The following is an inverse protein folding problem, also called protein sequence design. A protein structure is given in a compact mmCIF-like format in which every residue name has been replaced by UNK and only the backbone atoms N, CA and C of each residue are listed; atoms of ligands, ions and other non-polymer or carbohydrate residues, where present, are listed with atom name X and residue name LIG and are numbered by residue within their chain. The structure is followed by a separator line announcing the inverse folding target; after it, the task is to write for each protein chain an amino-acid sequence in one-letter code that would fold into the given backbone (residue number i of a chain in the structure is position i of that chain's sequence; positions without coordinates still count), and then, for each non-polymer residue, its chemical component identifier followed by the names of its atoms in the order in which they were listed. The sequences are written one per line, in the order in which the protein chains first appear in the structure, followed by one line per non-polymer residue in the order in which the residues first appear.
data_IF_727022589630
#
_entry.id   IF_727022589630
#
_cell.length_a   1.000
_cell.length_b   1.000
_cell.length_c   1.000
_cell.angle_alpha   90.00
_cell.angle_beta   90.00
_cell.angle_gamma   90.00
#
_symmetry.space_group_name_H-M   'P 1'
#
loop_
_entity.id
_entity.type
_entity.pdbx_description
1 polymer ?
#
# COMPACT_ATOMS: atom_id res chain seq x y z
N UNK A 1 -15.87 -8.45 17.27
CA UNK A 1 -15.44 -7.94 16.02
C UNK A 1 -15.50 -6.25 15.52
N UNK A 2 -14.51 -5.72 14.86
CA UNK A 2 -14.79 -4.68 14.55
C UNK A 2 -15.85 -3.80 13.80
N UNK A 3 -16.52 -2.72 14.35
CA UNK A 3 -17.58 -1.77 13.66
C UNK A 3 -17.03 -1.10 12.54
N UNK A 4 -17.82 -0.99 11.19
CA UNK A 4 -17.85 0.06 10.19
C UNK A 4 -18.82 1.11 10.65
N UNK A 5 -17.79 2.08 10.68
CA UNK A 5 -18.26 3.54 11.36
C UNK A 5 -18.67 4.47 10.08
N UNK A 6 -19.57 5.34 10.34
CA UNK A 6 -19.45 6.54 9.31
C UNK A 6 -18.49 7.06 9.13
N UNK A 7 -17.43 7.49 10.03
CA UNK A 7 -16.19 7.92 9.61
C UNK A 7 -15.45 7.18 8.48
N UNK A 8 -15.53 5.65 8.71
CA UNK A 8 -14.95 4.92 7.63
C UNK A 8 -15.34 5.15 6.06
N UNK A 9 -16.99 5.53 6.37
CA UNK A 9 -17.48 5.36 5.30
C UNK A 9 -17.73 6.74 3.92
N UNK A 10 -16.74 7.97 5.27
CA UNK A 10 -16.56 9.18 4.79
C UNK A 10 -14.82 8.83 4.01
N UNK A 11 -14.48 8.19 4.35
CA UNK A 11 -12.91 8.41 4.28
C UNK A 11 -13.11 6.99 3.06
N UNK A 12 -14.02 6.41 2.84
CA UNK A 12 -14.19 5.48 1.43
C UNK A 12 -14.78 6.23 0.52
N UNK A 13 -15.56 6.98 0.71
CA UNK A 13 -16.03 8.38 -0.09
C UNK A 13 -14.61 8.74 -0.98
N UNK A 14 -13.99 9.25 0.36
CA UNK A 14 -12.91 10.50 -0.14
C UNK A 14 -11.78 9.77 -1.09
N UNK A 15 -11.88 8.64 -0.72
CA UNK A 15 -10.76 7.99 -1.18
C UNK A 15 -11.15 7.22 -2.41
N UNK A 16 -12.34 7.18 -3.39
CA UNK A 16 -12.46 7.33 -4.50
C UNK A 16 -12.36 8.06 -5.33
N UNK A 17 -12.91 9.17 -5.05
CA UNK A 17 -12.75 10.89 -4.94
C UNK A 17 -11.04 10.98 -5.77
N UNK A 18 -10.50 10.81 -4.49
CA UNK A 18 -9.03 10.85 -4.74
C UNK A 18 -8.38 9.89 -6.29
N UNK A 19 -8.87 8.75 -6.10
CA UNK A 19 -8.79 7.93 -7.13
C UNK A 19 -8.84 8.67 -8.54
N UNK A 20 -10.48 9.54 -8.44
CA UNK A 20 -10.74 9.75 -10.13
C UNK A 20 -9.47 10.75 -10.08
N UNK A 21 -9.72 12.18 -9.07
CA UNK A 21 -8.51 13.02 -9.15
C UNK A 21 -7.05 12.97 -9.96
N UNK A 22 -6.51 11.64 -9.15
CA UNK A 22 -5.18 11.07 -9.95
C UNK A 22 -5.16 11.01 -11.05
N UNK A 23 -6.02 9.68 -11.16
CA UNK A 23 -6.19 9.46 -13.16
C UNK A 23 -6.79 10.89 -13.42
N UNK A 24 -7.04 11.50 -13.38
CA UNK A 24 -7.46 13.05 -14.05
C UNK A 24 -5.49 13.68 -13.99
N UNK A 25 -5.06 14.23 -13.51
CA UNK A 25 -3.40 14.75 -12.67
C UNK A 25 -2.65 13.78 -13.70
N UNK A 26 -2.68 12.63 -14.00
CA UNK A 26 -1.44 11.53 -14.43
C UNK A 26 -1.68 12.08 -15.89
N UNK A 27 -3.02 12.28 -16.55
CA UNK A 27 -2.91 12.44 -17.99
C UNK A 27 -3.21 14.04 -18.35
N UNK A 28 -3.48 14.58 -17.28
CA UNK A 28 -3.17 16.22 -17.74
C UNK A 28 -1.08 16.23 -17.35
N UNK A 29 -1.01 15.67 -16.85
CA UNK A 29 0.36 16.02 -16.77
C UNK A 29 1.06 15.24 -17.99
N UNK A 30 0.94 14.06 -18.70
CA UNK A 30 1.62 13.50 -19.39
C UNK A 30 1.37 14.29 -20.16
N UNK A 31 0.14 14.89 -21.01
CA UNK A 31 0.05 15.87 -21.82
C UNK A 31 0.39 17.06 -22.23
N UNK A 32 0.52 17.35 -20.84
CA UNK A 32 1.48 18.83 -20.65
C UNK A 32 3.24 18.41 -20.91
N UNK A 33 3.93 16.78 -20.80
CA UNK A 33 4.82 16.91 -21.69
C UNK A 33 4.94 16.49 -22.92
N UNK A 34 3.48 16.09 -23.51
CA UNK A 34 4.17 16.45 -25.17
C UNK A 34 4.25 17.34 -25.37
N UNK A 35 2.92 18.42 -24.98
CA UNK A 35 2.97 19.63 -25.32
C UNK A 35 4.33 20.18 -25.83
N UNK A 36 5.26 19.92 -24.63
CA UNK A 36 6.32 20.36 -24.04
C UNK A 36 7.24 20.09 -24.87
N UNK A 37 7.45 19.02 -25.89
CA UNK A 37 8.43 18.33 -26.75
C UNK A 37 8.86 17.37 -25.95
N UNK A 38 8.35 16.89 -25.01
CA UNK A 38 9.56 16.04 -23.78
C UNK A 38 8.89 14.39 -23.85
N UNK A 39 8.87 14.10 -24.80
CA UNK A 39 7.94 12.79 -24.95
C UNK A 39 8.22 11.52 -24.11
N UNK A 40 9.58 11.60 -24.12
CA UNK A 40 10.55 10.41 -22.94
C UNK A 40 9.49 10.75 -21.45
N UNK A 41 9.28 11.88 -20.84
CA UNK A 41 8.91 12.07 -19.46
C UNK A 41 7.41 11.60 -19.58
N UNK A 42 6.73 11.89 -20.64
CA UNK A 42 5.46 11.79 -20.69
C UNK A 42 4.98 10.54 -20.84
N UNK A 43 6.01 9.81 -21.87
CA UNK A 43 5.55 8.35 -22.27
C UNK A 43 5.87 7.33 -20.68
N UNK A 44 6.81 7.68 -19.76
CA UNK A 44 7.42 6.96 -18.74
C UNK A 44 6.50 7.07 -17.87
N UNK A 45 5.35 8.41 -17.63
CA UNK A 45 4.47 8.85 -16.33
C UNK A 45 3.04 7.53 -17.14
N UNK A 46 3.10 7.62 -18.37
CA UNK A 46 1.75 6.48 -19.00
C UNK A 46 1.89 5.32 -19.14
N UNK A 47 3.29 4.81 -18.99
CA UNK A 47 3.41 3.30 -18.90
C UNK A 47 3.70 2.70 -17.23
N UNK A 48 3.88 3.99 -16.34
CA UNK A 48 3.73 3.50 -15.07
C UNK A 48 2.71 3.27 -14.67
N UNK A 49 2.04 3.95 -15.11
CA UNK A 49 0.03 4.21 -14.73
C UNK A 49 -0.47 2.86 -15.44
N UNK A 50 0.01 2.79 -16.92
CA UNK A 50 -0.62 1.13 -17.95
C UNK A 50 -0.16 0.31 -17.09
N UNK A 51 0.69 0.34 -16.34
CA UNK A 51 1.44 -0.96 -15.80
C UNK A 51 0.55 -1.34 -14.40
N UNK A 52 0.24 -0.44 -13.73
CA UNK A 52 0.17 -0.33 -12.24
C UNK A 52 -1.46 -0.72 -12.29
N UNK A 53 -2.50 -0.13 -13.28
CA UNK A 53 -3.88 -0.37 -14.02
C UNK A 53 -3.69 -1.86 -14.03
N UNK A 54 -2.73 -2.28 -14.99
CA UNK A 54 -3.13 -4.01 -15.56
C UNK A 54 -2.77 -4.36 -14.42
N UNK A 55 -1.84 -4.49 -13.56
CA UNK A 55 -2.06 -4.98 -12.14
C UNK A 55 -2.92 -5.48 -11.37
N UNK A 56 -3.14 -3.91 -10.97
CA UNK A 56 -4.34 -3.51 -9.88
C UNK A 56 -5.88 -4.75 -10.57
N UNK A 57 -6.45 -4.09 -12.15
CA UNK A 57 -7.01 -4.57 -12.58
C UNK A 57 -7.46 -6.57 -12.71
N UNK A 58 -6.05 -7.43 -12.80
CA UNK A 58 -5.73 -8.56 -13.09
C UNK A 58 -6.35 -8.85 -11.40
N UNK A 59 -5.67 -8.11 -10.61
CA UNK A 59 -5.56 -8.68 -8.94
C UNK A 59 -7.55 -8.53 -8.61
N UNK A 60 -7.79 -7.39 -9.02
CA UNK A 60 -9.42 -6.90 -8.69
C UNK A 60 -10.40 -8.31 -9.42
N UNK A 61 -9.98 -8.44 -10.47
CA UNK A 61 -11.23 -9.63 -11.40
C UNK A 61 -10.73 -10.72 -10.37
N UNK A 62 -9.36 -11.06 -10.07
CA UNK A 62 -9.31 -12.57 -9.63
C UNK A 62 -9.46 -12.86 -8.08
N UNK A 63 -9.68 -11.64 -7.70
CA UNK A 63 -10.28 -11.53 -6.14
C UNK A 63 -11.61 -11.59 -6.50
N UNK A 64 -11.95 -10.63 -7.40
CA UNK A 64 -13.87 -10.89 -7.60
C UNK A 64 -14.40 -12.09 -7.80
N UNK A 65 -13.79 -13.07 -8.75
CA UNK A 65 -14.02 -14.13 -8.91
C UNK A 65 -13.66 -15.65 -7.89
N UNK A 66 -13.47 -15.08 -6.98
CA UNK A 66 -12.50 -15.80 -5.89
C UNK A 66 -13.62 -15.79 -4.70
N UNK A 67 -14.01 -14.59 -5.26
CA UNK A 67 -15.59 -14.43 -3.64
C UNK A 67 -16.76 -14.53 -5.02
N UNK A 68 -17.05 -15.03 -6.01
CA UNK A 68 -18.74 -15.21 -6.72
C UNK A 68 -18.68 -16.26 -6.41
N UNK A 69 -20.03 -16.55 -5.78
CA UNK A 69 -20.40 -17.92 -5.24
C UNK A 69 -21.75 -18.12 -6.47
N UNK A 70 -21.99 -17.26 -6.97
CA UNK A 70 -22.92 -17.65 -8.19
C UNK A 70 -22.36 -18.26 -9.91
N UNK A 71 -23.65 -19.07 -9.87
CA UNK A 71 -23.74 -20.27 -11.39
C UNK A 71 -23.74 -19.14 -12.24
N UNK A 72 -24.17 -18.01 -12.38
CA UNK A 72 -24.20 -16.83 -13.78
C UNK A 72 -22.96 -16.70 -14.25
N UNK A 73 -22.43 -17.13 -15.35
CA UNK A 73 -21.62 -17.01 -16.14
C UNK A 73 -21.25 -15.97 -16.83
N UNK A 74 -22.60 -15.15 -17.51
CA UNK A 74 -22.93 -13.92 -18.20
C UNK A 74 -22.46 -13.16 -17.41
N UNK A 75 -22.81 -12.84 -16.19
CA UNK A 75 -22.36 -11.75 -14.96
C UNK A 75 -20.61 -11.77 -14.65
N UNK A 76 -20.06 -12.78 -14.69
CA UNK A 76 -18.92 -13.30 -14.58
C UNK A 76 -17.68 -12.38 -15.79
N UNK A 77 -18.60 -12.73 -17.38
CA UNK A 77 -17.84 -12.38 -18.63
C UNK A 77 -18.06 -10.82 -18.53
N UNK A 78 -19.41 -10.52 -18.16
CA UNK A 78 -19.45 -9.29 -17.90
C UNK A 78 -18.52 -8.27 -16.95
N UNK A 79 -18.31 -8.83 -15.69
CA UNK A 79 -17.06 -8.00 -14.83
C UNK A 79 -15.93 -8.32 -15.27
N UNK A 80 -15.76 -9.80 -16.29
CA UNK A 80 -14.39 -9.45 -16.74
C UNK A 80 -14.55 -8.60 -17.74
N UNK A 81 -15.16 -8.19 -19.01
CA UNK A 81 -15.01 -7.02 -19.71
C UNK A 81 -14.90 -5.53 -18.99
N UNK A 82 -15.55 -5.73 -18.02
CA UNK A 82 -15.21 -4.07 -17.29
C UNK A 82 -14.00 -4.22 -16.59
N UNK A 83 -13.12 -4.84 -16.25
CA UNK A 83 -12.09 -5.19 -15.75
C UNK A 83 -11.02 -4.74 -17.32
N UNK A 84 -11.33 -5.39 -18.16
CA UNK A 84 -11.12 -5.41 -19.43
C UNK A 84 -10.66 -3.61 -19.76
N UNK A 85 -11.75 -3.10 -19.94
CA UNK A 85 -11.87 -1.79 -20.50
C UNK A 85 -11.63 -0.87 -19.11
N UNK A 86 -10.99 -0.93 -18.20
CA UNK A 86 -10.24 -0.87 -16.81
C UNK A 86 -11.45 0.25 -16.10
N UNK A 87 -12.99 -0.89 -15.87
CA UNK A 87 -14.11 0.49 -15.26
C UNK A 87 -13.70 -0.89 -13.81
N UNK A 88 -13.37 -2.34 -13.83
CA UNK A 88 -13.39 -3.03 -12.73
C UNK A 88 -12.96 -2.38 -11.21
N UNK A 89 -12.46 -1.53 -11.38
CA UNK A 89 -12.04 -0.68 -9.92
C UNK A 89 -13.36 -0.01 -9.35
N UNK A 90 -13.73 0.43 -10.44
CA UNK A 90 -15.10 1.13 -9.65
C UNK A 90 -16.57 1.24 -9.59
N UNK A 91 -16.62 -0.52 -9.98
CA UNK A 91 -17.34 -1.20 -9.85
C UNK A 91 -16.75 -2.15 -8.02
N UNK A 92 -15.54 -2.56 -7.55
CA UNK A 92 -15.38 -2.52 -6.15
C UNK A 92 -15.81 -1.22 -5.62
N UNK A 93 -15.43 -0.11 -5.83
CA UNK A 93 -15.80 0.90 -5.22
C UNK A 93 -17.48 1.07 -4.73
N UNK A 94 -18.15 0.70 -6.13
CA UNK A 94 -19.69 0.68 -6.14
C UNK A 94 -19.81 -0.59 -4.67
N UNK A 95 -19.44 -1.58 -5.16
CA UNK A 95 -19.93 -2.54 -3.49
C UNK A 95 -19.72 -2.02 -2.37
N UNK A 96 -18.00 -1.72 -2.44
CA UNK A 96 -17.56 -0.87 -0.97
C UNK A 96 -18.63 0.06 -0.59
N UNK A 97 -19.29 1.07 -1.55
CA UNK A 97 -20.35 1.94 -1.29
C UNK A 97 -21.61 1.73 -0.30
N UNK A 98 -21.75 0.26 -1.51
CA UNK A 98 -23.28 -0.42 -1.47
C UNK A 98 -23.11 -0.93 0.70
N UNK A 99 -21.98 -1.63 0.57
CA UNK A 99 -22.04 -2.37 1.67
C UNK A 99 -21.60 -1.80 3.18
N UNK A 100 -21.03 -0.37 2.75
CA UNK A 100 -20.15 0.40 3.66
C UNK A 100 -21.71 1.48 4.20
N UNK A 101 -22.57 1.96 3.42
CA UNK A 101 -23.10 2.51 3.73
C UNK A 101 -24.72 1.82 4.44
N UNK A 102 -24.60 0.48 3.97
CA UNK A 102 -25.80 -0.69 4.66
C UNK A 102 -25.28 -0.90 6.09
N UNK A 103 -23.74 -1.13 6.51
CA UNK A 103 -23.30 -1.17 7.45
C UNK A 103 -23.51 0.52 8.55
N UNK A 104 -23.20 1.13 7.84
CA UNK A 104 -22.81 3.12 8.55
C UNK A 104 -24.11 3.40 9.02
N UNK A 105 -25.24 3.04 8.24
CA UNK A 105 -26.54 3.54 8.17
C UNK A 105 -27.57 2.82 8.21
N UNK A 106 -27.69 1.88 7.93
CA UNK A 106 -29.06 1.03 8.25
C UNK A 106 -29.31 -0.11 9.26
N UNK A 107 -28.28 -0.28 10.19
CA UNK A 107 -28.26 -1.10 11.44
C UNK A 107 -29.00 0.01 12.50
N UNK A 108 -29.17 1.09 12.43
CA UNK A 108 -30.17 2.11 13.02
C UNK A 108 -31.52 2.28 12.71
N UNK A 109 -31.85 1.44 12.21
CA UNK A 109 -33.42 1.61 11.41
C UNK A 109 -34.35 0.56 11.04
N UNK A 110 -33.36 -0.93 11.62
CA UNK A 110 -34.35 -1.90 11.50
C UNK A 110 -35.01 -2.32 13.17
N UNK A 111 -36.32 -0.89 12.82
CA UNK A 111 -37.58 -1.37 14.14
C UNK A 111 -38.66 -2.98 13.37
N UNK A 112 -38.07 -3.20 12.36
CA UNK A 112 -39.05 -4.27 11.58
C UNK A 112 -38.20 -4.87 10.07
N UNK A 113 -38.72 -6.14 9.95
CA UNK A 113 -38.30 -6.93 8.89
C UNK A 113 -36.67 -7.27 8.40
N UNK A 114 -37.17 -8.92 8.14
CA UNK A 114 -36.32 -9.46 7.63
C UNK A 114 -34.58 -10.03 7.94
N UNK A 115 -34.71 -10.67 8.87
CA UNK A 115 -33.79 -12.00 9.65
C UNK A 115 -33.34 -12.48 7.95
N UNK A 116 -31.89 -12.46 7.67
CA UNK A 116 -31.51 -13.52 6.45
C UNK A 116 -29.52 -13.36 6.36
N UNK A 117 -29.40 -12.17 7.13
CA UNK A 117 -27.51 -11.64 7.24
C UNK A 117 -27.75 -11.20 8.75
N UNK A 118 -26.86 -12.08 9.63
CA UNK A 118 -26.52 -11.54 11.17
C UNK A 118 -25.52 -9.96 10.60
N UNK A 119 -26.25 -9.34 12.28
CA UNK A 119 -25.28 -7.94 11.89
C UNK A 119 -23.62 -7.73 11.42
N UNK A 120 -23.47 -8.77 11.90
CA UNK A 120 -21.81 -8.92 11.79
C UNK A 120 -21.48 -9.32 10.44
N UNK A 121 -22.14 -9.72 10.10
CA UNK A 121 -21.61 -10.06 8.59
C UNK A 121 -21.60 -9.11 7.64
N UNK A 122 -22.48 -8.58 7.69
CA UNK A 122 -22.70 -7.10 7.00
C UNK A 122 -21.55 -6.23 7.14
N UNK A 123 -21.14 -5.95 8.34
CA UNK A 123 -19.67 -5.26 9.00
C UNK A 123 -18.77 -5.91 8.57
N UNK A 124 -18.70 -7.00 8.43
CA UNK A 124 -17.40 -8.13 8.29
C UNK A 124 -17.13 -7.93 6.84
N UNK A 125 -18.35 -8.05 5.77
CA UNK A 125 -18.11 -7.94 4.52
C UNK A 125 -17.84 -6.38 3.97
N UNK A 126 -18.34 -5.29 4.52
CA UNK A 126 -18.11 -3.95 4.13
C UNK A 126 -16.07 -4.02 4.70
N UNK A 127 -15.68 -4.34 5.82
CA UNK A 127 -14.27 -4.30 6.56
C UNK A 127 -13.50 -5.04 5.08
N UNK A 128 -13.47 -5.98 4.68
CA UNK A 128 -13.18 -7.07 4.08
C UNK A 128 -13.25 -6.35 2.48
N UNK A 129 -14.33 -5.73 1.96
CA UNK A 129 -14.22 -4.93 0.67
C UNK A 129 -13.17 -4.08 0.80
N UNK A 130 -13.71 -3.18 1.75
CA UNK A 130 -12.50 -1.97 1.64
C UNK A 130 -11.06 -2.38 2.21
N UNK A 131 -10.84 -3.59 2.24
CA UNK A 131 -9.58 -4.03 2.95
C UNK A 131 -8.94 -4.11 1.89
N UNK A 132 -9.78 -5.04 0.75
CA UNK A 132 -9.47 -5.41 -0.80
C UNK A 132 -8.63 -4.27 -1.42
N UNK A 133 -9.59 -2.93 -1.45
CA UNK A 133 -9.36 -1.48 -2.03
C UNK A 133 -8.19 -0.91 -1.81
N UNK A 134 -7.73 -1.38 -0.46
CA UNK A 134 -6.62 -0.44 0.04
C UNK A 134 -5.48 -0.95 -0.12
N UNK A 135 -5.73 -2.59 -0.60
CA UNK A 135 -4.26 -3.69 -0.81
C UNK A 135 -4.28 -2.87 -2.05
N UNK A 136 -5.48 -3.28 -3.41
CA UNK A 136 -4.98 -2.38 -4.32
C UNK A 136 -4.54 -0.90 -4.43
N UNK A 137 -4.94 -0.03 -3.94
CA UNK A 137 -4.29 1.18 -3.80
C UNK A 137 -3.27 1.12 -2.88
N UNK A 138 -2.83 0.41 -2.58
CA UNK A 138 -1.18 0.29 -2.17
C UNK A 138 -0.23 -0.42 -3.02
N UNK A 139 -1.12 -1.40 -4.11
CA UNK A 139 0.21 -2.03 -5.58
C UNK A 139 0.23 -0.83 -6.20
N UNK A 140 -0.93 0.15 -6.22
CA UNK A 140 -1.05 1.52 -7.23
C UNK A 140 -0.15 1.91 -6.98
N UNK A 141 -0.06 2.63 -5.82
CA UNK A 141 1.19 3.94 -4.98
C UNK A 141 2.56 3.10 -5.19
N UNK A 142 2.88 2.10 -5.69
CA UNK A 142 3.99 1.69 -5.24
C UNK A 142 4.69 1.48 -6.67
N UNK A 143 3.85 0.96 -7.54
CA UNK A 143 3.94 0.70 -9.08
C UNK A 143 3.36 1.71 -9.69
N UNK A 144 2.89 2.70 -9.22
CA UNK A 144 2.64 3.73 -10.37
C UNK A 144 3.12 5.35 -9.30
N UNK A 145 2.89 5.91 -8.58
CA UNK A 145 3.09 7.27 -8.26
C UNK A 145 4.30 7.01 -7.05
N UNK A 146 5.34 5.97 -6.66
CA UNK A 146 6.61 6.05 -6.76
C UNK A 146 7.84 6.21 -7.28
N UNK A 147 7.28 5.69 -8.57
CA UNK A 147 8.23 5.72 -9.47
C UNK A 147 8.03 7.03 -10.42
N UNK A 148 6.43 7.71 -10.37
CA UNK A 148 6.25 9.12 -10.71
C UNK A 148 7.00 10.06 -10.13
N UNK A 149 6.77 9.67 -8.56
CA UNK A 149 7.57 10.68 -7.41
C UNK A 149 9.29 11.05 -7.69
N UNK A 150 10.07 9.47 -8.51
CA UNK A 150 11.29 10.08 -8.62
C UNK A 150 11.28 10.25 -9.84
N UNK A 151 10.85 10.17 -11.07
CA UNK A 151 10.78 11.26 -12.18
C UNK A 151 10.70 12.60 -11.69
N UNK A 152 9.70 12.93 -11.14
CA UNK A 152 9.45 14.33 -10.09
C UNK A 152 10.11 14.97 -9.81
N UNK A 153 11.52 14.47 -9.01
CA UNK A 153 12.32 14.85 -8.06
C UNK A 153 13.71 14.79 -8.66
N UNK A 154 13.63 14.00 -9.69
CA UNK A 154 15.10 14.27 -10.98
C UNK A 154 14.90 15.30 -11.95
N UNK A 155 14.07 15.33 -12.28
CA UNK A 155 13.34 16.75 -13.15
C UNK A 155 13.52 17.96 -12.28
N UNK A 156 12.69 18.10 -11.00
CA UNK A 156 13.05 18.84 -10.54
C UNK A 156 14.87 19.46 -10.24
N UNK A 157 15.71 18.40 -10.21
CA UNK A 157 16.98 18.40 -9.51
C UNK A 157 17.59 19.31 -10.68
N UNK A 158 17.68 18.17 -11.73
CA UNK A 158 18.14 18.75 -13.16
C UNK A 158 18.01 20.51 -14.04
N UNK A 159 16.70 20.46 -13.83
CA UNK A 159 15.88 21.89 -14.30
C UNK A 159 15.65 22.83 -13.74
N UNK A 160 16.38 22.81 -12.61
CA UNK A 160 16.09 23.87 -11.16
C UNK A 160 14.98 25.08 -11.40
N UNK A 161 14.02 24.49 -11.95
CA UNK A 161 12.92 25.64 -12.30
C UNK A 161 12.00 25.46 -11.29
N UNK A 162 12.16 26.65 -10.61
CA UNK A 162 11.25 26.85 -9.05
C UNK A 162 10.08 27.13 -9.41
N UNK A 163 9.13 25.81 -9.58
CA UNK A 163 7.44 26.19 -9.89
C UNK A 163 7.35 25.77 -8.79
N UNK A 164 6.48 26.58 -7.65
CA UNK A 164 5.87 26.06 -6.35
C UNK A 164 4.80 24.80 -6.66
N UNK A 165 4.24 24.40 -7.30
CA UNK A 165 3.27 23.83 -7.64
C UNK A 165 4.08 22.41 -7.96
N UNK A 166 5.26 21.94 -8.30
CA UNK A 166 6.25 20.82 -8.48
C UNK A 166 6.22 20.73 -7.18
N UNK A 167 7.00 21.45 -6.25
CA UNK A 167 7.17 21.10 -5.02
C UNK A 167 6.03 20.84 -4.36
N UNK A 168 4.69 21.55 -4.27
CA UNK A 168 3.56 20.77 -3.65
C UNK A 168 3.15 19.41 -4.09
N UNK A 169 3.54 18.89 -5.65
CA UNK A 169 3.19 17.89 -6.47
C UNK A 169 4.15 16.79 -5.28
N UNK A 170 5.12 16.96 -5.41
CA UNK A 170 6.26 16.47 -4.49
C UNK A 170 5.77 15.92 -2.96
N UNK A 171 5.90 16.74 -2.49
CA UNK A 171 5.20 16.68 -0.77
C UNK A 171 3.72 15.90 -0.42
N UNK A 172 2.97 16.40 -1.67
CA UNK A 172 1.47 15.71 -1.38
C UNK A 172 1.64 14.17 -2.14
N UNK A 173 2.76 14.05 -3.04
CA UNK A 173 3.21 12.70 -3.29
C UNK A 173 3.46 11.65 -2.24
N UNK A 174 4.69 12.17 -1.73
CA UNK A 174 4.96 11.35 -0.20
C UNK A 174 3.86 11.41 0.96
N UNK A 175 3.31 12.18 0.92
CA UNK A 175 1.45 12.00 2.00
C UNK A 175 0.99 11.12 1.53
N UNK A 176 1.02 11.28 0.18
CA UNK A 176 0.11 9.96 -0.52
C UNK A 176 0.02 8.67 0.13
N UNK A 177 1.26 8.44 -0.52
CA UNK A 177 2.52 6.90 -0.37
C UNK A 177 1.87 6.50 1.10
N UNK A 178 2.50 7.47 1.92
CA UNK A 178 2.39 7.24 3.57
C UNK A 178 1.12 6.99 3.59
N UNK A 179 -0.49 7.95 3.41
CA UNK A 179 -1.26 7.45 3.55
C UNK A 179 -1.60 6.27 3.30
N UNK A 180 -1.79 5.91 1.92
CA UNK A 180 -2.34 4.61 1.07
C UNK A 180 -1.62 3.08 2.26
N UNK A 181 -0.22 3.53 2.66
CA UNK A 181 0.42 2.63 3.40
C UNK A 181 -0.48 2.57 4.89
N UNK A 182 0.04 3.51 5.40
CA UNK A 182 -0.88 3.58 6.91
C UNK A 182 -2.61 3.13 6.74
N UNK A 183 -3.42 3.44 5.88
CA UNK A 183 -5.14 3.21 5.16
C UNK A 183 -4.73 1.57 5.12
N UNK A 184 -3.62 0.42 4.48
CA UNK A 184 -3.28 -0.45 4.33
C UNK A 184 -3.67 -0.88 5.62
N UNK A 185 -2.60 -0.87 6.42
CA UNK A 185 -2.21 -1.29 7.91
C UNK A 185 -3.02 -1.16 9.06
N UNK A 186 -4.10 -0.24 8.63
CA UNK A 186 -5.59 0.07 9.47
C UNK A 186 -6.29 -0.80 8.96
N UNK A 187 -6.24 -1.24 7.73
CA UNK A 187 -7.38 -2.08 7.34
C UNK A 187 -7.11 -3.65 7.26
N UNK A 188 -6.18 -4.00 7.16
CA UNK A 188 -5.49 -5.39 7.36
C UNK A 188 -5.70 -5.70 8.79
N UNK A 189 -5.27 -4.48 9.70
CA UNK A 189 -5.79 -4.73 11.15
C UNK A 189 -6.95 -4.87 11.33
N UNK A 190 -8.06 -4.00 11.32
CA UNK A 190 -9.20 -4.24 11.38
C UNK A 190 -10.17 -5.40 10.44
N UNK A 191 -9.35 -6.01 9.72
CA UNK A 191 -10.47 -7.83 9.01
C UNK A 191 -9.55 -8.91 9.68
N UNK A 192 -8.55 -8.51 10.75
CA UNK A 192 -8.05 -9.69 11.90
C UNK A 192 -8.97 -9.90 12.49
N UNK A 193 -9.52 -10.99 13.43
CA UNK A 193 -9.81 -11.18 14.48
C UNK A 193 -9.12 -11.19 15.76
N UNK A 194 -9.69 -10.47 16.74
CA UNK A 194 -8.92 -10.50 18.38
C UNK A 194 -7.77 -8.85 18.23
N UNK A 195 -7.86 -8.36 17.73
CA UNK A 195 -6.79 -6.98 17.22
C UNK A 195 -7.83 -6.01 18.00
N UNK A 196 -7.17 -5.04 18.88
CA UNK A 196 -7.67 -3.83 18.77
C UNK A 196 -7.71 -2.49 17.93
N UNK A 197 -8.62 -1.82 17.95
CA UNK A 197 -8.56 -0.78 17.39
C UNK A 197 -7.31 0.19 17.36
N UNK A 198 -6.59 0.97 16.59
CA UNK A 198 -5.39 1.96 16.92
C UNK A 198 -5.87 3.11 17.99
N UNK A 199 -5.97 3.77 18.70
CA UNK A 199 -6.25 5.09 19.24
C UNK A 199 -5.36 5.83 18.63
N UNK A 200 -6.06 7.30 18.69
CA UNK A 200 -5.75 8.26 17.24
C UNK A 200 -3.88 8.76 17.34
N UNK A 201 -3.55 8.48 18.63
CA UNK A 201 -2.03 8.74 18.56
C UNK A 201 -1.16 7.99 17.86
N UNK A 202 -1.50 6.30 18.23
CA UNK A 202 -0.51 5.32 17.91
C UNK A 202 -0.48 5.54 15.97
N UNK A 203 -1.56 5.89 15.20
CA UNK A 203 -1.97 6.21 14.01
C UNK A 203 -0.90 7.04 13.66
N UNK A 204 -1.00 8.50 13.93
CA UNK A 204 0.03 9.43 13.93
C UNK A 204 1.16 9.32 14.09
N UNK A 205 1.71 8.46 15.20
CA UNK A 205 3.02 8.43 15.25
C UNK A 205 3.48 7.17 14.21
N UNK A 206 2.67 6.23 14.11
CA UNK A 206 2.96 5.13 12.84
C UNK A 206 2.81 6.05 11.21
N UNK A 207 1.91 6.75 10.85
CA UNK A 207 2.13 8.09 9.62
C UNK A 207 3.48 8.83 10.07
N UNK A 208 3.52 9.36 11.24
CA UNK A 208 5.27 10.06 10.45
C UNK A 208 6.48 9.61 10.77
N UNK A 209 6.13 7.94 10.98
CA UNK A 209 7.11 6.96 10.89
C UNK A 209 7.25 6.74 9.51
N UNK A 210 6.48 5.98 8.89
CA UNK A 210 6.20 6.16 7.35
C UNK A 210 6.56 6.59 6.31
N UNK A 211 5.80 8.28 6.89
CA UNK A 211 6.70 9.02 6.22
C UNK A 211 7.76 9.95 5.97
N UNK A 212 8.49 9.69 7.32
CA UNK A 212 10.34 10.29 7.45
C UNK A 212 11.17 9.18 6.74
N UNK A 213 10.84 7.60 7.02
CA UNK A 213 11.42 6.71 6.43
C UNK A 213 11.47 6.56 4.94
N UNK A 214 10.07 6.61 4.46
CA UNK A 214 9.95 6.55 2.67
C UNK A 214 10.46 7.71 2.39
N UNK A 215 10.56 9.06 2.73
CA UNK A 215 11.34 9.94 2.19
C UNK A 215 12.68 9.99 2.15
N UNK A 216 13.27 9.78 3.31
CA UNK A 216 14.61 9.96 3.51
C UNK A 216 14.97 8.14 2.35
N UNK A 217 14.55 7.55 2.28
CA UNK A 217 14.90 6.58 1.19
C UNK A 217 14.78 7.08 -0.46
N UNK A 218 13.68 7.51 -0.60
CA UNK A 218 13.23 8.15 -1.75
C UNK A 218 14.40 8.96 -2.40
N UNK A 219 14.80 10.03 -1.23
CA UNK A 219 15.80 11.26 -1.36
C UNK A 219 16.97 10.58 -2.16
N UNK A 220 17.30 9.25 -1.08
CA UNK A 220 18.47 8.54 -1.10
C UNK A 220 18.95 8.01 -2.74
N UNK A 221 17.95 7.68 -2.88
CA UNK A 221 17.65 6.37 -4.20
C UNK A 221 17.43 7.83 -5.62
N UNK A 222 16.63 9.03 -5.42
CA UNK A 222 17.25 10.37 -5.81
C UNK A 222 18.56 11.21 -6.35
N UNK A 223 19.07 10.46 -5.32
CA UNK A 223 20.53 11.26 -5.25
C UNK A 223 21.81 10.49 -6.17
N UNK A 224 21.78 9.56 -5.80
CA UNK A 224 22.50 8.15 -6.54
C UNK A 224 21.89 7.98 -7.89
N UNK A 225 21.01 8.76 -8.50
CA UNK A 225 20.53 8.74 -9.43
C UNK A 225 21.14 9.79 -9.82
N UNK A 226 21.25 10.58 -9.36
CA UNK A 226 21.50 12.35 -10.26
C UNK A 226 23.42 11.69 -10.59
N UNK A 227 23.54 11.34 -9.72
CA UNK A 227 25.55 10.56 -9.92
C UNK A 227 25.44 10.05 -10.78
N UNK A 228 24.55 8.43 -10.96
CA UNK A 228 25.06 8.01 -12.28
C UNK A 228 23.44 7.00 -12.36
N UNK A 229 22.69 7.27 -13.09
CA UNK A 229 21.64 6.35 -13.59
C UNK A 229 21.63 5.09 -13.09
N UNK A 230 23.19 4.49 -13.88
CA UNK A 230 23.28 3.14 -14.28
C UNK A 230 22.88 2.72 -12.90
N UNK A 231 24.20 3.38 -11.99
CA UNK A 231 24.01 2.71 -10.53
C UNK A 231 22.82 2.67 -9.82
N UNK A 232 22.08 3.79 -10.06
CA UNK A 232 21.12 3.52 -9.24
C UNK A 232 19.76 2.38 -9.31
N UNK A 233 19.88 2.18 -10.88
CA UNK A 233 19.64 1.16 -11.67
C UNK A 233 19.64 -0.51 -11.51
N UNK A 234 20.96 -0.80 -11.26
CA UNK A 234 21.34 -1.80 -10.57
C UNK A 234 20.93 -1.52 -8.87
N UNK A 235 21.33 -0.90 -8.17
CA UNK A 235 20.86 -1.17 -6.85
C UNK A 235 19.21 -1.27 -6.63
N UNK A 236 18.16 -1.10 -7.76
CA UNK A 236 17.04 -1.07 -7.10
C UNK A 236 17.06 -2.43 -7.67
N UNK A 237 17.53 -2.67 -8.74
CA UNK A 237 17.53 -4.29 -9.63
C UNK A 237 18.36 -5.27 -8.26
N UNK A 238 19.23 -4.95 -7.50
CA UNK A 238 19.64 -5.68 -7.01
C UNK A 238 18.81 -6.00 -5.68
N UNK A 239 17.94 -4.74 -4.90
CA UNK A 239 17.07 -5.00 -3.76
C UNK A 239 15.87 -5.07 -3.85
N UNK A 240 15.16 -5.41 -5.71
CA UNK A 240 14.11 -6.43 -6.03
C UNK A 240 14.39 -7.61 -5.63
N UNK A 241 15.62 -8.38 -6.37
CA UNK A 241 15.76 -9.99 -6.13
C UNK A 241 16.27 -9.66 -4.62
N UNK A 242 16.80 -9.15 -4.23
CA UNK A 242 16.95 -9.67 -2.49
C UNK A 242 15.23 -9.93 -1.55
N UNK A 243 14.82 -8.83 -2.37
CA UNK A 243 13.21 -8.80 -1.73
C UNK A 243 12.40 -9.91 -2.26
N UNK A 244 12.24 -9.89 -3.66
CA UNK A 244 11.49 -11.15 -4.15
C UNK A 244 11.82 -12.70 -3.68
N UNK A 245 13.70 -12.76 -3.46
CA UNK A 245 14.19 -14.42 -2.65
C UNK A 245 13.47 -14.35 -1.23
N UNK A 246 12.85 -12.91 -0.45
CA UNK A 246 12.77 -13.09 0.56
C UNK A 246 11.27 -13.29 1.00
N UNK A 247 10.36 -13.03 -0.72
CA UNK A 247 8.85 -13.02 -0.27
C UNK A 247 8.62 -14.70 -0.92
N UNK A 248 9.84 -15.18 -1.73
CA UNK A 248 9.73 -17.02 -2.12
C UNK A 248 10.38 -17.72 -0.62
N UNK A 249 11.21 -17.44 0.26
CA UNK A 249 11.45 -17.91 1.11
C UNK A 249 10.31 -17.93 2.40
N UNK A 250 9.43 -16.80 2.21
CA UNK A 250 8.19 -16.46 3.28
C UNK A 250 6.98 -17.76 2.74
N UNK A 251 7.67 -18.19 1.54
CA UNK A 251 6.16 -19.19 1.43
C UNK A 251 4.41 -18.78 1.39
N UNK A 252 4.35 -17.76 0.60
CA UNK A 252 3.00 -16.84 1.37
C UNK A 252 1.80 -17.97 0.61
N UNK A 253 1.19 -17.58 0.69
CA UNK A 253 -0.49 -18.29 0.12
C UNK A 253 -1.73 -17.19 0.25
N UNK A 254 -1.69 -16.07 -0.35
CA UNK A 254 -2.74 -15.05 -0.56
C UNK A 254 -3.29 -15.76 -1.63
N UNK A 255 -2.47 -16.32 -3.09
CA UNK A 255 -3.39 -16.38 -4.12
C UNK A 255 -3.86 -17.87 -4.58
N UNK A 256 -4.93 -18.34 -4.59
CA UNK A 256 -5.36 -19.77 -4.49
C UNK A 256 -4.60 -20.43 -6.12
N UNK A 257 -4.74 -19.41 -7.10
CA UNK A 257 -3.65 -19.96 -8.35
C UNK A 257 -2.35 -19.68 -7.94
N UNK A 258 -1.37 -20.82 -8.27
CA UNK A 258 -0.04 -20.45 -8.04
C UNK A 258 0.56 -19.14 -9.28
N UNK A 259 0.16 -18.87 -10.32
CA UNK A 259 0.54 -18.23 -11.20
C UNK A 259 0.09 -16.76 -10.65
N UNK A 260 -1.11 -16.66 -9.86
CA UNK A 260 -1.49 -15.22 -9.18
C UNK A 260 -0.38 -14.91 -8.39
N UNK A 261 0.07 -16.17 -7.46
CA UNK A 261 0.95 -16.35 -5.88
C UNK A 261 2.31 -15.57 -6.19
N UNK A 262 2.75 -15.73 -7.68
CA UNK A 262 4.03 -15.30 -8.08
C UNK A 262 4.00 -13.51 -8.33
N UNK A 263 2.65 -13.34 -9.28
CA UNK A 263 2.68 -12.11 -9.52
C UNK A 263 2.78 -11.46 -7.96
N UNK A 264 1.84 -11.96 -7.43
CA UNK A 264 1.83 -11.07 -5.91
C UNK A 264 3.11 -10.95 -5.12
N UNK A 265 3.99 -11.94 -5.23
CA UNK A 265 5.16 -12.07 -4.57
C UNK A 265 6.47 -11.30 -5.19
N UNK A 266 6.19 -11.43 -6.76
CA UNK A 266 6.50 -10.09 -7.39
C UNK A 266 6.99 -8.44 -6.92
N UNK A 267 5.01 -8.31 -6.67
CA UNK A 267 4.83 -6.76 -6.33
C UNK A 267 4.68 -6.78 -5.04
N UNK A 268 5.06 -7.52 -3.98
CA UNK A 268 5.16 -7.73 -2.51
C UNK A 268 6.68 -7.05 -2.95
N UNK A 269 7.90 -7.62 -3.66
CA UNK A 269 9.08 -7.72 -3.55
C UNK A 269 9.39 -6.09 -4.28
N UNK A 270 8.48 -5.48 -5.02
CA UNK A 270 8.58 -3.99 -5.55
C UNK A 270 8.23 -3.08 -4.22
N UNK A 271 7.26 -3.18 -3.28
CA UNK A 271 7.23 -2.41 -2.69
C UNK A 271 8.01 -2.72 -1.33
N UNK A 272 8.86 -4.09 -0.84
CA UNK A 272 9.92 -3.92 -0.42
C UNK A 272 10.82 -3.09 -0.48
N UNK A 273 11.37 -2.68 -2.19
CA UNK A 273 12.50 -1.62 -1.97
C UNK A 273 12.15 -0.49 -1.20
N UNK A 274 10.75 0.20 -0.87
CA UNK A 274 10.66 1.33 -0.94
C UNK A 274 10.38 1.56 0.92
N UNK A 275 9.25 0.05 1.58
CA UNK A 275 8.89 0.05 2.39
C UNK A 275 8.89 -1.33 3.01
N UNK A 276 9.03 -1.51 4.33
CA UNK A 276 8.63 -2.87 5.16
C UNK A 276 7.14 -3.09 4.88
N UNK A 277 6.99 -4.21 3.98
CA UNK A 277 5.66 -4.42 4.36
C UNK A 277 5.65 -6.48 4.99
N UNK A 278 5.05 -5.96 5.90
CA UNK A 278 4.61 -7.43 6.85
C UNK A 278 3.35 -8.38 5.79
N UNK A 279 4.16 -9.58 5.46
CA UNK A 279 3.63 -10.64 4.68
C UNK A 279 3.16 -11.66 5.48
N UNK A 280 4.00 -11.83 6.53
CA UNK A 280 2.75 -13.08 6.83
C UNK A 280 2.44 -12.99 8.95
N UNK A 281 2.42 -11.48 9.39
CA UNK A 281 1.79 -11.62 10.73
C UNK A 281 2.47 -11.67 11.48
N UNK A 282 3.62 -12.70 11.46
CA UNK A 282 4.22 -12.84 12.37
C UNK A 282 5.19 -12.17 13.12
N UNK A 283 5.97 -12.86 14.49
CA UNK A 283 7.13 -12.09 14.76
C UNK A 283 8.25 -11.12 14.06
N UNK A 284 7.95 -10.32 13.91
CA UNK A 284 8.13 -9.30 13.03
C UNK A 284 9.52 -8.00 13.20
N UNK A 285 9.52 -8.19 14.96
CA UNK A 285 10.55 -6.99 15.45
C UNK A 285 11.91 -7.46 14.47
N UNK A 286 12.41 -8.54 14.88
CA UNK A 286 13.35 -8.87 14.28
C UNK A 286 13.96 -8.66 13.02
N UNK A 287 13.29 -9.07 11.95
CA UNK A 287 12.68 -9.08 10.71
C UNK A 287 12.88 -7.32 10.16
N UNK A 288 11.86 -6.76 11.18
CA UNK A 288 11.86 -4.97 10.87
C UNK A 288 13.36 -4.33 11.49
N UNK A 289 13.59 -5.02 12.18
CA UNK A 289 14.86 -3.96 12.58
C UNK A 289 16.04 -4.31 11.67
N UNK A 290 16.35 -5.82 11.39
CA UNK A 290 17.38 -5.52 10.18
C UNK A 290 16.87 -5.08 8.78
N UNK A 291 15.63 -4.97 8.42
CA UNK A 291 15.25 -4.03 7.12
C UNK A 291 15.55 -2.60 7.25
N UNK A 292 14.94 -1.85 8.54
CA UNK A 292 15.48 -0.92 8.67
C UNK A 292 16.98 -0.22 8.99
N UNK A 293 17.42 -1.53 9.66
CA UNK A 293 19.04 -0.92 9.50
C UNK A 293 20.12 -1.21 8.50
N UNK A 294 19.54 -2.34 7.59
CA UNK A 294 20.16 -2.11 5.87
C UNK A 294 19.93 -1.08 5.47
N UNK A 295 18.69 -0.41 4.99
CA UNK A 295 17.94 0.57 4.53
C UNK A 295 18.96 1.91 5.43
N UNK A 296 18.80 2.23 6.40
CA UNK A 296 19.88 2.94 7.28
C UNK A 296 21.38 3.14 6.49
N UNK A 297 22.29 1.82 6.66
CA UNK A 297 23.63 1.22 5.81
C UNK A 297 23.71 1.88 4.80
N UNK A 298 22.35 1.75 3.91
CA UNK A 298 23.01 2.13 2.45
C UNK A 298 22.37 3.37 2.35
N UNK A 299 21.11 3.86 2.85
CA UNK A 299 20.93 5.68 2.75
C UNK A 299 22.70 6.26 3.05
N UNK A 300 23.46 5.92 4.43
CA UNK A 300 24.61 6.27 4.51
C UNK A 300 25.36 5.92 3.83
N UNK A 301 25.51 5.05 2.91
CA UNK A 301 26.53 4.72 2.16
C UNK A 301 26.69 5.51 0.70
N UNK A 302 25.28 6.05 0.32
CA UNK A 302 24.70 6.49 -0.94
C UNK A 302 24.96 8.14 -0.60
N UNK A 303 24.69 8.50 0.78
CA UNK A 303 24.94 10.22 0.87
C UNK A 303 27.23 9.75 0.96
N UNK A 304 27.65 9.31 1.61
CA UNK A 304 29.01 8.84 1.39
C UNK A 304 29.51 8.88 0.40
N UNK A 305 29.01 8.05 -0.54
CA UNK A 305 29.64 7.86 -2.11
C UNK A 305 28.91 9.24 -2.86
N UNK A 306 27.79 9.76 -2.84
CA UNK A 306 28.08 11.29 -3.38
C UNK A 306 28.38 12.65 -2.67
N UNK A 307 28.75 12.80 -1.39
CA UNK A 307 29.60 13.30 -1.30
C UNK A 307 31.20 13.38 -1.93
N UNK A 308 31.93 11.90 -1.82
CA UNK A 308 33.32 12.09 -2.05
C UNK A 308 33.97 11.85 -3.97
N UNK A 309 32.26 10.94 -4.64
CA UNK A 309 33.06 11.27 -5.56
C UNK A 309 32.55 11.99 -7.31
N UNK A 310 31.58 12.74 -6.72
CA UNK A 310 31.63 14.28 -7.30
C UNK A 310 31.56 15.56 -7.14
N UNK A 311 32.78 15.85 -6.16
CA UNK A 311 32.38 16.99 -5.40
C UNK A 311 32.23 18.40 -6.44
N UNK A 312 31.97 18.27 -7.86
CA UNK A 312 31.37 19.33 -8.72
C UNK A 312 30.02 19.41 -8.22
N UNK A 313 29.24 18.05 -8.42
CA UNK A 313 27.29 17.92 -8.30
C UNK A 313 27.11 18.30 -6.51
N UNK A 314 27.92 18.86 -5.98
CA UNK A 314 27.77 18.97 -4.30
C UNK A 314 27.53 20.53 -4.78
N UNK A 315 28.20 21.14 -5.34
CA UNK A 315 27.75 23.01 -5.41
C UNK A 315 26.15 23.58 -6.26
N UNK A 316 25.84 22.37 -6.25
CA UNK A 316 24.72 22.78 -6.71
C UNK A 316 23.59 22.71 -5.44
N UNK A 317 22.77 24.02 -4.78
CA UNK A 317 22.07 24.20 -4.47
C UNK A 317 20.74 23.19 -3.92
N UNK A 318 20.48 22.94 -4.75
CA UNK A 318 19.20 21.67 -4.70
C UNK A 318 19.90 20.20 -4.47
N UNK A 319 21.31 19.92 -4.22
CA UNK A 319 21.54 18.82 -4.27
C UNK A 319 21.49 19.27 -2.91
N UNK A 320 22.53 20.18 -1.80
CA UNK A 320 22.63 20.39 -0.96
C UNK A 320 21.49 20.33 0.65
N UNK A 321 20.65 21.13 -0.39
CA UNK A 321 19.03 20.98 0.41
C UNK A 321 18.74 19.44 0.52
N UNK A 322 18.41 18.80 -0.81
CA UNK A 322 17.87 17.17 -0.82
C UNK A 322 18.30 16.59 -0.01
N UNK A 323 20.31 16.50 0.12
CA UNK A 323 21.08 15.54 1.19
C UNK A 323 20.97 16.44 2.87
N UNK A 324 20.73 17.47 2.97
CA UNK A 324 19.95 18.25 4.02
C UNK A 324 18.84 17.23 4.60
N UNK A 325 17.65 17.32 3.84
CA UNK A 325 16.15 16.64 4.03
C UNK A 325 16.58 15.27 4.43
N UNK A 326 17.30 14.82 3.53
CA UNK A 326 17.53 13.62 3.35
C UNK A 326 17.96 12.57 4.74
N UNK A 327 19.15 13.83 5.58
CA UNK A 327 19.16 13.34 6.60
C UNK A 327 18.51 13.47 8.10
N UNK A 328 18.14 14.71 7.90
CA UNK A 328 16.70 15.03 8.85
C UNK A 328 15.99 13.96 8.64
N UNK A 329 15.33 13.63 7.72
CA UNK A 329 14.19 12.62 7.83
C UNK A 329 14.44 11.26 8.04
N UNK A 330 15.92 10.80 7.97
CA UNK A 330 16.39 10.02 8.49
C UNK A 330 16.33 9.47 9.65
N UNK A 331 17.16 10.25 10.15
CA UNK A 331 16.96 10.63 11.69
C UNK A 331 15.73 10.74 12.32
N UNK A 332 14.88 11.87 12.20
CA UNK A 332 13.41 11.56 12.39
C UNK A 332 12.95 10.28 12.46
N UNK A 333 12.54 9.78 11.31
CA UNK A 333 12.32 8.38 10.70
C UNK A 333 12.17 7.56 11.78
N UNK A 334 13.88 7.09 11.87
CA UNK A 334 14.21 6.33 13.10
C UNK A 334 13.98 6.87 14.90
N UNK A 335 13.50 8.28 14.84
CA UNK A 335 12.97 8.53 16.34
C UNK A 335 11.84 8.27 16.36
N UNK A 336 10.79 8.41 15.29
CA UNK A 336 9.13 7.91 15.19
C UNK A 336 9.52 6.14 15.03
N UNK A 337 10.27 6.05 14.37
CA UNK A 337 10.24 4.29 14.16
C UNK A 337 10.55 3.00 16.07
N UNK A 338 11.54 4.28 16.51
CA UNK A 338 11.71 3.81 17.85
C UNK A 338 10.43 4.08 18.94
N UNK A 339 10.20 4.60 18.51
CA UNK A 339 8.86 5.42 19.80
C UNK A 339 7.76 4.75 19.26
N UNK A 340 7.35 4.12 17.76
CA UNK A 340 6.78 3.35 18.10
C UNK A 340 6.75 1.98 18.37
N UNK A 341 7.98 1.78 18.35
CA UNK A 341 8.39 0.25 18.71
C UNK A 341 8.60 0.28 20.11
N UNK A 342 8.34 1.23 20.57
CA UNK A 342 8.36 1.17 21.93
C UNK A 342 7.49 1.35 23.35
N UNK A 343 6.71 2.35 22.34
CA UNK A 343 5.59 2.81 22.97
C UNK A 343 4.43 1.96 22.33
N UNK A 344 4.45 2.36 21.48
CA UNK A 344 2.88 1.89 20.33
C UNK A 344 3.10 0.33 19.83
N UNK A 345 3.86 -0.61 19.71
CA UNK A 345 3.73 -1.32 19.16
C UNK A 345 3.15 -2.95 19.69
N UNK A 346 2.19 -3.32 19.85
CA UNK A 346 1.76 -3.67 20.20
C UNK A 346 2.59 -5.45 20.93
N UNK A 347 3.21 -5.01 21.98
CA UNK A 347 4.34 -6.10 22.50
C UNK A 347 2.90 -7.51 22.71
N UNK A 348 2.18 -8.16 22.34
CA UNK A 348 0.95 -9.15 22.31
C UNK A 348 0.63 -9.95 20.90
N UNK A 349 1.70 -10.65 20.28
CA UNK A 349 1.01 -11.45 19.60
C UNK A 349 0.87 -13.26 20.72
N UNK A 350 -0.28 -12.82 20.57
CA UNK A 350 -1.25 -14.18 20.97
C UNK A 350 -0.55 -14.28 22.47
N UNK A 351 -1.80 -13.80 23.65
CA UNK A 351 -2.21 -14.70 24.48
C UNK A 351 -2.98 -15.81 23.81
N UNK A 352 -2.41 -17.54 23.68
CA UNK A 352 -2.89 -18.42 23.42
C UNK A 352 -4.65 -18.24 22.84
N UNK A 353 -5.52 -18.28 22.14
CA UNK A 353 -6.77 -18.63 22.28
C UNK A 353 -6.68 -19.83 23.10
N UNK A 354 -6.82 -19.91 24.13
CA UNK A 354 -7.25 -21.38 25.01
C UNK A 354 -8.01 -21.72 23.89
N UNK A 355 -7.97 -23.32 23.63
CA UNK A 355 -8.60 -24.25 22.87
C UNK A 355 -10.10 -24.07 23.49
N UNK A 356 -10.98 -23.19 23.13
CA UNK A 356 -12.33 -23.76 23.16
C UNK A 356 -12.17 -25.35 23.41
N UNK A 357 -12.49 -25.34 24.98
CA UNK A 357 -13.13 -26.87 25.54
C UNK A 357 -13.95 -27.80 24.73
N UNK A 358 -13.79 -28.64 24.19
CA UNK A 358 -14.61 -29.52 23.00
C UNK A 358 -15.14 -29.74 24.47
N UNK A 359 -16.81 -29.29 24.63
CA UNK A 359 -17.64 -30.01 25.92
C UNK A 359 -18.59 -31.08 24.69
N UNK A 360 -18.33 -31.90 24.86
CA UNK A 360 -19.48 -33.02 23.89
C UNK A 360 -20.65 -32.62 24.13
N UNK A 361 -20.97 -32.76 22.87
CA UNK A 361 -22.89 -31.77 22.79
C UNK A 361 -22.87 -32.10 21.56
N UNK A 362 -23.32 -33.36 21.17
CA UNK A 362 -24.43 -33.46 20.10
C UNK A 362 -23.64 -32.61 18.73
N UNK A 363 -23.76 -33.58 17.53
CA UNK A 363 -23.60 -33.57 16.47
C UNK A 363 -24.73 -33.25 15.48
N UNK A 364 -24.73 -31.53 14.99
CA UNK A 364 -25.65 -30.89 14.27
C UNK A 364 -25.14 -29.76 13.95
N UNK A 365 -24.72 -29.44 12.49
CA UNK A 365 -24.48 -28.10 11.65
C UNK A 365 -23.16 -27.20 11.87
N UNK A 366 -22.49 -27.84 11.24
CA UNK A 366 -21.15 -27.02 10.91
C UNK A 366 -21.10 -26.26 9.83
N UNK A 367 -21.80 -24.70 10.48
CA UNK A 367 -21.55 -23.81 9.87
C UNK A 367 -19.95 -23.13 9.95
N UNK A 368 -19.59 -23.45 8.62
CA UNK A 368 -18.32 -22.90 8.23
C UNK A 368 -18.28 -21.38 8.57
N UNK A 369 -17.82 -21.09 9.24
CA UNK A 369 -17.59 -20.05 9.24
C UNK A 369 -16.08 -19.27 7.87
N UNK A 370 -17.33 -18.71 7.00
CA UNK A 370 -15.70 -18.22 5.95
C UNK A 370 -14.63 -17.42 6.49
N UNK A 371 -13.69 -17.91 6.75
CA UNK A 371 -12.37 -17.35 7.14
C UNK A 371 -11.75 -16.33 5.92
N UNK A 372 -11.79 -15.08 6.35
CA UNK A 372 -11.57 -13.90 5.13
C UNK A 372 -10.14 -14.21 4.31
N UNK A 373 -9.85 -13.55 3.26
CA UNK A 373 -8.76 -14.08 2.66
C UNK A 373 -7.53 -13.49 3.48
N UNK A 374 -7.39 -12.38 3.96
CA UNK A 374 -6.58 -11.89 5.04
C UNK A 374 -5.94 -13.00 6.48
N UNK A 375 -6.82 -13.12 6.80
CA UNK A 375 -7.14 -14.37 7.92
C UNK A 375 -6.57 -15.68 7.55
N UNK A 376 -6.93 -16.29 6.55
CA UNK A 376 -5.93 -17.78 6.17
C UNK A 376 -4.85 -17.23 5.74
N UNK A 377 -4.65 -16.06 4.95
CA UNK A 377 -3.22 -15.53 4.96
C UNK A 377 -2.09 -15.71 5.80
N UNK A 378 -2.81 -15.06 7.02
CA UNK A 378 -2.06 -14.93 8.28
C UNK A 378 -2.07 -15.83 9.06
N UNK A 379 -2.70 -16.72 9.25
CA UNK A 379 -3.10 -18.20 10.40
C UNK A 379 -1.97 -19.14 9.71
N UNK A 380 -1.14 -19.19 8.64
CA UNK A 380 -0.28 -20.34 8.15
C UNK A 380 1.39 -19.69 7.80
#
# INVERSE_FOLDING_TARGET
MMKFTKQNFIFLVGGMIIYVVDIGVDFWVASKYFCQGQYCWGILILCFRGLSSLITQVFSYEWFKNDWEGTDTGKLKWIFLLHLFQCGIFIRYWFALKYGCQAAFKQNSSGGASETDPPNFIQKQAIDVVTDINMLRLFKTFLETTPQLFVQIYILMEHGKNNFCQYAAIIMSFCGISFSTVDYQISLRKSLPGKDEFHVLPKLVYLFYKLLTITSWILSISLITLLSVRSSVILLVFLWICGFTWTLKQHTTFCKSKKMEYLYRTVVGVILIFTFFNIKGRKTKVFTFIYYATHTIVTLGILFVCMFWKPSVVKEIHFTIVSILTILSLVLGIIFLLVYYRCFHPTAYCRPQTCSDEVDGEAGRKDRVEIGRFQNFIMQ
#
